data_IF_837836685427
#
_entry.id   IF_837836685427
#
_cell.length_a   1.000
_cell.length_b   1.000
_cell.length_c   1.000
_cell.angle_alpha   90.00
_cell.angle_beta   90.00
_cell.angle_gamma   90.00
#
_symmetry.space_group_name_H-M   'P 1'
#
loop_
_entity.id
_entity.type
_entity.pdbx_description
1 polymer ?
#
# COMPACT_ATOMS: atom_id res chain seq x y z
N UNK A 1 25.28 -6.39 18.62
CA UNK A 1 26.12 -6.70 19.95
C UNK A 1 25.89 -7.71 20.43
N UNK A 2 26.18 -7.41 22.09
CA UNK A 2 25.14 -8.58 22.76
C UNK A 2 24.49 -7.92 23.94
N UNK A 3 23.99 -9.06 25.06
CA UNK A 3 23.22 -8.29 25.98
C UNK A 3 24.19 -7.59 27.00
N UNK A 4 23.85 -6.49 27.55
CA UNK A 4 24.72 -5.92 29.13
C UNK A 4 24.07 -7.40 29.92
N UNK A 5 24.41 -7.53 31.37
CA UNK A 5 24.54 -8.22 32.19
C UNK A 5 22.67 -7.92 33.27
N UNK A 6 22.91 -6.46 32.66
CA UNK A 6 21.22 -6.30 33.46
C UNK A 6 20.61 -7.07 32.76
N UNK A 7 20.19 -6.23 31.27
CA UNK A 7 19.01 -6.78 30.57
C UNK A 7 19.17 -8.36 30.29
N UNK A 8 20.38 -9.12 30.34
CA UNK A 8 20.27 -10.50 30.08
C UNK A 8 19.67 -11.02 31.37
N UNK A 9 19.66 -10.15 32.97
CA UNK A 9 19.02 -11.14 33.83
C UNK A 9 17.59 -10.16 33.84
N UNK A 10 17.90 -9.44 33.27
CA UNK A 10 15.83 -8.85 33.43
C UNK A 10 14.84 -9.46 32.38
N UNK A 11 15.41 -10.31 30.98
CA UNK A 11 14.90 -10.71 30.44
C UNK A 11 15.07 -12.26 30.53
N UNK A 12 15.62 -12.96 31.60
CA UNK A 12 16.49 -14.53 31.68
C UNK A 12 17.10 -15.00 30.36
N UNK A 13 17.67 -14.13 30.14
CA UNK A 13 18.91 -14.65 29.00
C UNK A 13 20.17 -14.75 28.99
N UNK A 14 20.31 -15.97 28.02
CA UNK A 14 22.10 -15.49 28.15
C UNK A 14 22.75 -13.60 27.87
N UNK A 15 23.70 -13.72 28.50
CA UNK A 15 25.21 -12.68 28.19
C UNK A 15 25.07 -12.48 26.37
N UNK A 16 25.47 -13.74 25.72
CA UNK A 16 25.60 -14.22 24.58
C UNK A 16 25.07 -14.05 23.58
N UNK A 17 23.65 -13.69 23.88
CA UNK A 17 22.58 -13.49 23.06
C UNK A 17 23.07 -12.22 21.96
N UNK A 18 23.33 -12.75 21.27
CA UNK A 18 23.21 -11.66 19.96
C UNK A 18 21.97 -10.64 19.67
N UNK A 19 22.31 -9.43 19.66
CA UNK A 19 21.49 -7.85 19.64
C UNK A 19 21.59 -7.81 18.13
N UNK A 20 21.04 -7.72 17.32
CA UNK A 20 20.40 -7.09 16.04
C UNK A 20 20.56 -5.35 16.32
N UNK A 21 21.14 -4.33 15.26
CA UNK A 21 20.36 -3.49 14.90
C UNK A 21 19.06 -3.25 14.41
N UNK A 22 18.44 -1.66 15.73
CA UNK A 22 17.10 -1.64 15.13
C UNK A 22 17.26 -0.95 14.03
N UNK A 23 15.45 -1.56 13.64
CA UNK A 23 14.96 -1.07 12.44
C UNK A 23 13.68 -0.30 12.46
N UNK A 24 12.84 0.26 11.97
CA UNK A 24 11.54 1.02 12.15
C UNK A 24 10.66 -0.07 11.65
N UNK A 25 9.42 -0.48 12.20
CA UNK A 25 8.75 -1.94 12.04
C UNK A 25 8.24 -1.57 9.99
N UNK A 26 7.78 -0.38 9.81
CA UNK A 26 7.38 -0.24 8.03
C UNK A 26 9.21 -1.28 7.23
N UNK A 27 10.26 -0.61 7.93
CA UNK A 27 11.49 -0.72 7.18
C UNK A 27 11.55 -2.90 7.16
N UNK A 28 11.62 -3.27 8.14
CA UNK A 28 11.51 -4.35 8.77
C UNK A 28 10.64 -5.10 7.81
N UNK A 29 9.36 -4.70 7.73
CA UNK A 29 8.33 -5.25 6.81
C UNK A 29 9.08 -5.52 5.41
N UNK A 30 9.60 -4.00 5.15
CA UNK A 30 10.16 -4.09 3.50
C UNK A 30 11.53 -5.12 3.40
N UNK A 31 12.49 -5.15 4.78
CA UNK A 31 13.37 -5.83 4.26
C UNK A 31 12.75 -7.74 3.83
N UNK A 32 11.66 -7.72 4.20
CA UNK A 32 11.15 -9.51 4.29
C UNK A 32 10.59 -9.79 3.15
N UNK A 33 9.47 -8.24 2.96
CA UNK A 33 8.72 -8.39 2.10
C UNK A 33 9.75 -8.40 0.37
N UNK A 34 10.77 -8.06 0.10
CA UNK A 34 11.70 -7.42 -1.19
C UNK A 34 11.96 -8.57 -1.51
N UNK A 35 12.24 -9.54 -0.02
CA UNK A 35 13.31 -10.90 -0.73
C UNK A 35 11.98 -11.74 -0.74
N UNK A 36 11.20 -11.84 -1.25
CA UNK A 36 10.02 -12.77 -1.77
C UNK A 36 10.17 -13.12 -2.91
N UNK A 37 10.13 -14.20 -3.51
CA UNK A 37 10.75 -14.43 -4.86
C UNK A 37 11.90 -13.95 -5.67
N UNK A 38 13.08 -13.71 -4.51
CA UNK A 38 14.02 -12.79 -5.34
C UNK A 38 14.71 -13.07 -6.58
N UNK A 39 14.72 -14.27 -6.54
CA UNK A 39 15.69 -14.63 -7.73
C UNK A 39 14.87 -14.31 -8.92
N UNK A 40 13.64 -13.91 -9.54
CA UNK A 40 12.73 -13.59 -10.15
C UNK A 40 12.70 -12.16 -10.86
N UNK A 41 13.79 -11.22 -10.09
CA UNK A 41 13.72 -9.59 -9.86
C UNK A 41 14.52 -9.13 -9.66
N UNK A 42 15.61 -8.66 -10.44
CA UNK A 42 16.10 -7.67 -9.10
C UNK A 42 15.75 -6.36 -8.01
N UNK A 43 16.08 -6.29 -6.83
CA UNK A 43 15.93 -5.39 -5.61
C UNK A 43 15.11 -4.35 -6.22
N UNK A 44 16.34 -3.79 -7.30
CA UNK A 44 15.64 -2.06 -7.68
C UNK A 44 14.54 -1.96 -8.20
N UNK A 45 14.00 -2.95 -8.77
CA UNK A 45 12.52 -3.13 -9.28
C UNK A 45 11.60 -3.39 -8.70
N UNK A 46 11.76 -3.78 -7.66
CA UNK A 46 10.78 -4.19 -6.59
C UNK A 46 10.26 -2.64 -5.74
N UNK A 47 8.98 -2.83 -5.39
CA UNK A 47 7.99 -2.02 -4.02
C UNK A 47 7.83 -2.81 -3.02
N UNK A 48 8.15 -2.64 -2.10
CA UNK A 48 7.40 -2.84 -0.93
C UNK A 48 6.10 -2.49 -0.35
N UNK A 49 5.20 -2.86 -0.29
CA UNK A 49 3.83 -2.02 0.06
C UNK A 49 3.05 -2.26 1.34
N UNK A 50 3.67 -2.05 2.52
CA UNK A 50 3.28 -2.21 3.69
C UNK A 50 1.38 -1.97 3.67
N UNK A 51 0.66 -2.77 3.36
CA UNK A 51 -0.64 -1.94 3.62
C UNK A 51 -1.74 -2.42 4.73
N UNK A 52 -1.93 -1.25 5.87
CA UNK A 52 -2.66 -1.49 6.67
C UNK A 52 -3.55 -0.45 7.15
N UNK A 53 -3.68 0.29 8.23
CA UNK A 53 -4.57 1.44 8.43
C UNK A 53 -3.86 2.71 7.34
N UNK A 54 -2.68 3.04 7.18
CA UNK A 54 -1.96 3.36 6.54
C UNK A 54 -0.93 2.82 5.28
N UNK A 55 -0.92 2.93 4.42
CA UNK A 55 0.17 2.37 3.76
C UNK A 55 1.96 2.71 3.71
N UNK A 56 2.64 1.95 3.25
CA UNK A 56 4.26 2.55 3.38
C UNK A 56 4.19 1.70 2.09
N UNK A 57 5.18 2.32 1.42
CA UNK A 57 5.68 2.12 -0.48
C UNK A 57 7.00 2.35 0.01
N UNK A 58 8.01 1.40 -0.15
CA UNK A 58 9.37 1.13 0.18
C UNK A 58 10.32 1.07 -1.18
N UNK A 59 11.25 1.37 -2.04
CA UNK A 59 11.70 0.93 -2.45
C UNK A 59 13.85 1.25 -2.14
N UNK A 60 14.62 0.27 -2.51
CA UNK A 60 15.66 0.39 -2.66
C UNK A 60 16.47 0.38 -4.21
N UNK A 61 17.70 0.99 -3.78
CA UNK A 61 18.47 1.14 -4.96
C UNK A 61 19.97 1.73 -4.60
N UNK A 62 20.47 1.07 -5.82
CA UNK A 62 22.09 1.29 -5.66
C UNK A 62 22.79 2.46 -5.69
N UNK A 63 22.07 3.83 -6.45
CA UNK A 63 22.57 5.02 -6.38
C UNK A 63 21.51 5.55 -5.64
N UNK A 64 21.59 7.07 -4.98
CA UNK A 64 20.46 7.68 -4.82
C UNK A 64 19.35 8.56 -5.67
N UNK A 65 18.40 8.28 -5.53
CA UNK A 65 17.59 8.85 -6.31
C UNK A 65 16.35 10.03 -5.31
N UNK A 66 16.53 11.05 -6.45
CA UNK A 66 15.68 12.15 -4.93
C UNK A 66 14.64 12.39 -5.85
N UNK A 67 13.63 12.11 -5.26
CA UNK A 67 12.41 11.93 -5.77
C UNK A 67 10.92 12.98 -5.33
N UNK A 68 10.50 14.23 -5.71
CA UNK A 68 9.85 14.89 -5.12
C UNK A 68 8.97 14.52 -4.51
N UNK A 69 8.40 14.58 -3.12
CA UNK A 69 7.15 14.47 -1.86
C UNK A 69 7.55 12.70 -1.92
N UNK A 70 8.21 12.58 -1.85
CA UNK A 70 8.88 11.23 -0.94
C UNK A 70 10.59 11.39 -0.42
N UNK A 71 10.04 10.71 0.47
CA UNK A 71 11.26 10.54 2.04
C UNK A 71 12.15 9.93 1.08
N UNK A 72 13.62 10.14 1.90
CA UNK A 72 14.61 9.96 1.67
C UNK A 72 15.22 10.98 -0.25
N UNK A 73 16.34 10.04 -0.41
CA UNK A 73 17.08 8.86 -0.40
C UNK A 73 17.75 8.64 0.70
N UNK A 74 17.99 7.99 1.84
CA UNK A 74 18.35 7.47 3.09
C UNK A 74 19.70 5.98 2.57
N UNK A 75 20.78 5.85 3.06
CA UNK A 75 21.56 5.50 3.04
C UNK A 75 21.53 4.56 4.09
N UNK A 76 22.03 2.87 3.47
CA UNK A 76 22.02 1.81 4.86
C UNK A 76 20.63 1.54 5.80
N UNK A 77 19.67 2.26 5.21
CA UNK A 77 18.10 1.99 6.17
C UNK A 77 17.79 0.49 6.26
N UNK A 78 17.67 0.15 5.18
CA UNK A 78 16.75 -1.06 4.83
C UNK A 78 17.76 -2.02 4.81
N UNK A 79 19.01 -1.99 3.52
CA UNK A 79 19.79 -3.00 3.53
C UNK A 79 21.01 -2.46 3.19
N UNK A 80 21.80 -3.01 3.76
CA UNK A 80 23.35 -2.37 3.97
C UNK A 80 24.29 -1.90 2.66
N UNK A 81 24.70 -0.63 2.06
CA UNK A 81 25.52 -0.28 0.74
C UNK A 81 24.43 0.06 -0.12
N UNK A 82 23.05 0.25 0.31
CA UNK A 82 22.15 0.20 -1.11
C UNK A 82 21.08 1.83 0.25
N UNK A 83 20.45 2.86 -1.34
CA UNK A 83 19.88 3.80 -1.07
C UNK A 83 18.25 3.61 -1.08
N UNK A 84 17.31 4.08 -0.15
CA UNK A 84 15.63 3.67 0.34
C UNK A 84 15.29 4.71 0.05
N UNK A 85 14.12 4.82 -0.78
CA UNK A 85 13.25 5.54 -1.04
C UNK A 85 11.61 5.10 0.02
N UNK A 86 10.85 6.09 0.35
CA UNK A 86 10.14 5.78 1.12
C UNK A 86 8.58 6.79 1.28
N UNK A 87 7.77 6.07 0.24
CA UNK A 87 6.32 7.18 0.15
C UNK A 87 5.55 6.27 0.93
N UNK A 88 3.85 7.06 0.72
CA UNK A 88 3.12 6.04 1.60
C UNK A 88 1.60 6.97 1.27
N UNK A 89 0.72 6.50 1.30
CA UNK A 89 -0.67 6.93 1.99
C UNK A 89 -1.17 7.35 3.72
N UNK A 90 -1.54 8.27 3.63
CA UNK A 90 -2.34 8.67 4.96
C UNK A 90 -3.10 7.52 5.26
N UNK A 91 -3.95 6.76 4.99
CA UNK A 91 -5.12 6.55 5.04
C UNK A 91 -5.20 5.72 3.49
N UNK A 92 -5.31 4.22 4.35
CA UNK A 92 -6.12 3.23 3.38
C UNK A 92 -6.04 1.97 3.81
N UNK A 93 -6.59 1.59 5.01
CA UNK A 93 -7.63 0.55 5.49
C UNK A 93 -8.36 1.48 6.50
N UNK A 94 -8.35 2.46 7.11
CA UNK A 94 -8.73 3.37 7.83
C UNK A 94 -10.01 4.53 6.68
N UNK A 95 -9.27 4.42 5.10
CA UNK A 95 -10.63 5.28 4.52
C UNK A 95 -11.42 4.76 3.72
N UNK A 96 -10.96 3.15 3.91
CA UNK A 96 -12.03 2.02 3.35
C UNK A 96 -12.99 1.98 4.32
N UNK A 97 -12.50 1.91 5.88
CA UNK A 97 -13.40 1.53 7.02
C UNK A 97 -14.20 3.14 7.45
N UNK A 98 -13.66 4.19 7.29
CA UNK A 98 -14.67 5.59 7.37
C UNK A 98 -15.21 5.55 5.60
N UNK A 99 -15.21 5.49 4.83
CA UNK A 99 -16.28 5.26 4.14
C UNK A 99 -17.80 4.26 4.23
N UNK A 100 -17.15 3.14 4.30
CA UNK A 100 -17.95 1.89 4.50
C UNK A 100 -18.83 2.54 6.08
N UNK A 101 -18.30 2.95 7.01
CA UNK A 101 -19.17 2.79 8.00
C UNK A 101 -19.84 4.10 8.27
N UNK A 102 -19.38 5.13 7.23
CA UNK A 102 -19.92 6.65 6.92
C UNK A 102 -21.12 6.62 6.38
N UNK A 103 -21.48 5.37 5.69
CA UNK A 103 -22.66 5.17 4.88
C UNK A 103 -23.88 4.59 5.67
N UNK A 104 -25.14 5.50 4.76
CA UNK A 104 -26.33 5.03 5.12
C UNK A 104 -26.60 3.49 5.25
N UNK A 105 -26.08 2.75 4.39
CA UNK A 105 -26.67 1.15 4.13
C UNK A 105 -25.89 0.51 5.07
N UNK A 106 -24.86 1.11 6.35
CA UNK A 106 -23.72 0.52 6.93
C UNK A 106 -24.46 -0.41 8.23
N UNK A 107 -25.74 -0.33 8.64
CA UNK A 107 -26.41 -0.99 9.70
C UNK A 107 -27.13 -1.86 8.78
N UNK A 108 -27.80 -1.61 7.79
CA UNK A 108 -28.27 -2.84 7.32
C UNK A 108 -27.14 -4.22 6.45
N UNK A 109 -26.16 -3.49 5.96
CA UNK A 109 -24.70 -4.44 5.88
C UNK A 109 -24.20 -5.44 7.06
N UNK A 110 -24.31 -4.88 7.77
CA UNK A 110 -23.82 -5.11 9.66
C UNK A 110 -24.69 -6.42 9.91
N UNK A 111 -25.91 -6.11 10.17
CA UNK A 111 -27.03 -7.16 9.72
C UNK A 111 -26.76 -8.05 9.35
N UNK A 112 -26.92 -7.86 7.88
CA UNK A 112 -27.05 -8.90 6.80
C UNK A 112 -25.29 -10.33 6.75
N UNK A 113 -24.61 -9.12 7.23
CA UNK A 113 -22.93 -9.97 7.30
C UNK A 113 -23.36 -10.74 8.61
N UNK A 114 -23.78 -10.35 9.20
CA UNK A 114 -23.73 -11.69 10.39
C UNK A 114 -22.44 -12.21 10.92
N UNK A 115 -21.82 -13.08 10.84
CA UNK A 115 -20.75 -13.55 11.44
C UNK A 115 -19.41 -13.51 10.09
N UNK A 116 -19.69 -13.22 8.58
CA UNK A 116 -19.24 -13.36 7.47
C UNK A 116 -18.33 -11.83 7.42
N UNK A 117 -18.58 -10.40 7.87
CA UNK A 117 -18.16 -9.51 7.82
C UNK A 117 -18.44 -8.31 7.19
N UNK A 118 -19.03 -7.35 7.29
CA UNK A 118 -19.26 -6.66 6.23
C UNK A 118 -18.29 -6.31 4.67
N UNK A 119 -17.60 -6.47 4.73
CA UNK A 119 -16.62 -6.60 3.65
C UNK A 119 -17.12 -7.72 2.52
N UNK A 120 -17.00 -8.89 3.11
CA UNK A 120 -17.64 -10.29 2.23
C UNK A 120 -18.36 -10.12 1.40
N UNK A 121 -19.61 -9.85 2.25
CA UNK A 121 -21.10 -8.98 1.97
C UNK A 121 -20.87 -8.11 0.46
N UNK A 122 -19.74 -7.18 0.71
CA UNK A 122 -20.06 -6.22 -0.26
C UNK A 122 -19.22 -6.49 -1.52
N UNK A 123 -18.24 -7.54 -1.47
CA UNK A 123 -17.86 -8.67 -2.82
C UNK A 123 -18.39 -9.30 -2.92
N UNK A 124 -19.55 -9.94 -2.12
CA UNK A 124 -20.58 -11.15 -2.44
C UNK A 124 -21.80 -9.87 -3.76
N UNK A 125 -22.07 -8.58 -3.15
CA UNK A 125 -22.71 -7.60 -3.98
C UNK A 125 -21.95 -7.12 -4.81
N UNK A 126 -21.12 -7.16 -5.05
CA UNK A 126 -20.67 -6.41 -6.01
C UNK A 126 -20.40 -7.49 -7.50
N UNK A 127 -20.04 -8.87 -6.92
CA UNK A 127 -20.67 -9.91 -8.06
C UNK A 127 -21.50 -9.77 -8.83
N UNK A 128 -22.34 -9.91 -7.40
CA UNK A 128 -24.24 -9.84 -8.08
C UNK A 128 -24.71 -8.91 -9.20
N UNK A 129 -24.09 -7.23 -9.12
CA UNK A 129 -24.35 -6.34 -9.68
C UNK A 129 -23.31 -6.45 -11.09
N UNK A 130 -22.56 -7.56 -11.30
CA UNK A 130 -21.56 -7.57 -12.73
C UNK A 130 -22.56 -8.57 -13.37
N UNK A 131 -23.51 -8.19 -13.91
CA UNK A 131 -24.13 -9.08 -14.85
C UNK A 131 -23.06 -9.81 -15.95
N UNK A 132 -22.15 -9.44 -16.20
CA UNK A 132 -21.12 -10.00 -17.43
C UNK A 132 -19.92 -10.56 -16.15
N UNK A 133 -19.68 -10.49 -15.17
CA UNK A 133 -18.51 -10.26 -14.29
C UNK A 133 -17.74 -9.60 -14.69
N UNK A 134 -17.83 -8.53 -14.67
CA UNK A 134 -17.11 -7.33 -15.08
C UNK A 134 -17.19 -6.17 -13.76
N UNK A 135 -17.00 -6.50 -12.05
CA UNK A 135 -16.91 -5.71 -11.37
C UNK A 135 -16.02 -4.16 -11.60
N UNK A 136 -15.00 -4.43 -12.00
CA UNK A 136 -14.15 -3.42 -12.72
C UNK A 136 -14.82 -2.33 -12.94
N UNK A 137 -15.60 -2.20 -13.90
CA UNK A 137 -16.69 -1.23 -14.56
C UNK A 137 -17.57 -0.74 -13.71
N UNK A 138 -17.86 -1.05 -12.82
CA UNK A 138 -19.40 -0.56 -11.87
C UNK A 138 -19.09 0.47 -11.68
N UNK A 139 -17.80 1.30 -11.12
CA UNK A 139 -17.76 2.77 -10.78
C UNK A 139 -17.41 3.76 -12.39
N UNK A 140 -17.99 3.37 -13.02
CA UNK A 140 -17.22 4.68 -14.07
C UNK A 140 -17.61 6.00 -13.96
N UNK A 141 -18.93 6.51 -13.55
CA UNK A 141 -19.56 7.35 -12.99
C UNK A 141 -19.11 8.05 -11.64
N UNK A 142 -18.33 7.06 -10.73
CA UNK A 142 -17.70 7.68 -9.29
C UNK A 142 -16.43 7.60 -9.10
N UNK A 143 -16.30 8.91 -8.31
CA UNK A 143 -15.15 9.19 -8.35
C UNK A 143 -14.41 8.95 -6.72
N UNK A 144 -13.37 9.01 -6.41
CA UNK A 144 -12.63 9.03 -4.84
C UNK A 144 -11.74 9.74 -4.86
N UNK A 145 -11.18 11.12 -4.35
CA UNK A 145 -10.31 11.63 -3.78
C UNK A 145 -9.40 10.97 -2.34
N UNK A 146 -8.36 10.58 -2.43
CA UNK A 146 -9.03 9.51 -1.12
C UNK A 146 -8.08 10.46 0.11
N UNK A 147 -7.30 11.79 -0.44
CA UNK A 147 -6.72 12.54 1.04
C UNK A 147 -7.41 13.16 1.78
N UNK A 148 -8.58 12.07 2.67
CA UNK A 148 -9.16 12.69 3.50
C UNK A 148 -8.08 12.42 4.79
N UNK A 149 -6.74 12.55 5.09
CA UNK A 149 -5.70 12.93 6.08
C UNK A 149 -4.61 13.24 4.97
N UNK A 150 -4.60 14.22 4.35
CA UNK A 150 -3.50 14.46 3.43
C UNK A 150 -3.26 13.66 2.43
N UNK A 151 -2.14 14.30 1.41
CA UNK A 151 -1.74 13.73 0.75
C UNK A 151 0.18 13.79 1.05
N UNK A 152 0.53 12.27 1.62
CA UNK A 152 1.69 11.84 2.16
C UNK A 152 2.15 12.13 0.80
N UNK A 153 2.21 11.37 0.12
CA UNK A 153 2.96 10.98 -1.50
C UNK A 153 2.68 11.06 -2.53
N UNK A 154 2.74 11.37 -3.86
CA UNK A 154 3.72 12.56 -4.13
C UNK A 154 3.57 13.77 -3.44
N UNK A 155 2.38 14.18 -3.58
CA UNK A 155 2.32 15.66 -3.55
C UNK A 155 2.74 16.28 -2.02
N UNK A 156 2.96 15.29 -1.27
CA UNK A 156 3.58 16.13 0.07
C UNK A 156 2.58 17.33 0.84
N UNK A 157 0.81 17.25 0.86
CA UNK A 157 0.77 18.17 1.48
C UNK A 157 -0.70 17.96 2.63
N UNK A 158 0.10 18.06 3.59
CA UNK A 158 -0.92 17.71 4.96
C UNK A 158 -2.22 18.64 4.71
N UNK A 159 -2.56 19.37 4.20
CA UNK A 159 -3.87 20.64 4.08
C UNK A 159 -5.01 19.66 3.05
N UNK A 160 -4.51 18.87 2.36
CA UNK A 160 -5.18 18.25 1.29
C UNK A 160 -6.62 18.12 1.79
N UNK A 161 -7.68 17.58 1.57
CA UNK A 161 -8.86 16.87 1.63
C UNK A 161 -9.36 15.82 0.65
N UNK A 162 -10.22 15.02 1.12
CA UNK A 162 -10.65 13.77 -0.09
C UNK A 162 -12.32 14.65 -0.30
N UNK A 163 -12.49 13.96 -1.54
CA UNK A 163 -13.63 13.81 -2.43
C UNK A 163 -14.32 13.21 -2.85
N UNK A 164 -15.81 13.02 -2.86
CA UNK A 164 -16.48 12.23 -3.27
C UNK A 164 -17.43 12.64 -4.63
N UNK A 165 -17.08 12.30 -6.03
CA UNK A 165 -17.92 12.60 -7.28
C UNK A 165 -18.90 11.54 -7.88
N UNK A 166 -20.03 11.64 -8.30
CA UNK A 166 -20.47 11.23 -9.05
C UNK A 166 -21.83 10.63 -8.06
N UNK A 167 -21.81 10.71 -6.54
CA UNK A 167 -22.95 10.45 -5.56
C UNK A 167 -24.68 10.61 -6.49
N UNK A 168 -25.30 9.72 -6.63
CA UNK A 168 -26.71 9.59 -6.67
C UNK A 168 -27.70 10.30 -5.42
N UNK A 169 -29.00 9.63 -5.65
CA UNK A 169 -29.89 9.90 -4.37
C UNK A 169 -29.62 8.73 -3.59
N UNK A 170 -29.85 7.02 -4.27
CA UNK A 170 -29.60 6.15 -3.68
C UNK A 170 -28.45 6.05 -2.29
N UNK A 171 -28.89 5.36 -1.57
CA UNK A 171 -28.20 4.96 -0.40
C UNK A 171 -28.63 3.85 0.19
N UNK A 172 -28.62 2.97 -0.61
CA UNK A 172 -28.95 1.54 -0.76
C UNK A 172 -27.28 0.53 -0.54
N UNK A 173 -27.27 -0.64 -0.28
CA UNK A 173 -26.51 -2.04 -0.21
C UNK A 173 -25.58 -1.77 -1.33
N UNK A 174 -26.27 -1.64 -2.72
CA UNK A 174 -25.71 -1.51 -4.10
C UNK A 174 -24.70 -0.12 -4.38
N UNK A 175 -25.09 0.77 -3.47
CA UNK A 175 -24.27 1.77 -3.77
C UNK A 175 -23.06 2.05 -2.77
N UNK A 176 -23.64 1.52 -1.58
CA UNK A 176 -22.14 1.26 -0.66
C UNK A 176 -21.12 0.17 -0.83
N UNK A 177 -21.62 -1.11 -2.11
CA UNK A 177 -20.38 -1.73 -2.84
C UNK A 177 -19.97 -1.35 -3.73
N UNK A 178 -20.59 -0.42 -4.55
CA UNK A 178 -19.97 0.95 -5.28
C UNK A 178 -19.27 1.48 -4.88
N UNK A 179 -19.36 2.23 -3.56
CA UNK A 179 -18.00 3.18 -3.42
C UNK A 179 -17.13 2.65 -2.71
N UNK A 180 -17.49 1.58 -1.55
CA UNK A 180 -16.41 0.70 -1.18
C UNK A 180 -15.56 0.41 -2.38
N UNK A 181 -16.25 0.21 -3.35
CA UNK A 181 -15.05 -0.37 -4.89
C UNK A 181 -14.21 0.88 -5.59
N UNK A 182 -15.13 1.78 -5.47
CA UNK A 182 -14.47 3.05 -6.10
C UNK A 182 -13.45 3.54 -4.93
N UNK A 183 -13.23 3.31 -3.89
CA UNK A 183 -12.44 3.89 -2.32
C UNK A 183 -11.04 3.16 -2.53
N UNK A 184 -11.51 1.53 -3.08
CA UNK A 184 -10.39 0.79 -3.68
C UNK A 184 -9.55 1.02 -4.49
N UNK A 185 -9.86 1.42 -6.01
CA UNK A 185 -9.42 1.87 -6.76
C UNK A 185 -9.11 3.36 -6.45
N UNK A 186 -9.25 4.19 -5.94
CA UNK A 186 -8.87 5.32 -5.73
C UNK A 186 -7.26 5.47 -5.05
N UNK A 187 -7.36 4.07 -3.81
CA UNK A 187 -6.26 4.09 -3.02
C UNK A 187 -5.16 3.51 -4.60
N UNK A 188 -5.35 2.87 -5.53
CA UNK A 188 -4.88 2.01 -6.44
C UNK A 188 -4.03 3.47 -7.38
N UNK A 189 -4.65 4.03 -7.35
CA UNK A 189 -4.60 5.31 -8.28
C UNK A 189 -3.53 6.39 -7.58
N UNK A 190 -3.73 6.39 -6.20
CA UNK A 190 -2.62 7.14 -5.54
C UNK A 190 -1.34 6.36 -5.43
N UNK A 191 -1.70 4.90 -5.53
CA UNK A 191 0.30 4.08 -5.56
C UNK A 191 0.57 4.68 -7.02
N UNK A 192 -0.37 4.34 -8.28
CA UNK A 192 0.19 4.66 -9.27
C UNK A 192 0.94 6.01 -9.78
N UNK A 193 -0.25 7.14 -8.93
CA UNK A 193 0.81 8.34 -8.94
C UNK A 193 2.04 8.58 -8.14
N UNK A 194 2.33 7.53 -7.08
CA UNK A 194 3.64 7.35 -6.21
C UNK A 194 5.06 6.47 -7.54
N UNK A 195 4.19 5.77 -8.10
CA UNK A 195 5.24 5.04 -9.17
C UNK A 195 5.79 5.74 -10.00
N UNK A 196 4.58 6.65 -11.00
CA UNK A 196 4.61 7.56 -12.00
C UNK A 196 5.95 8.87 -11.46
N UNK A 197 6.08 9.07 -10.69
CA UNK A 197 6.72 10.30 -9.74
C UNK A 197 8.31 9.29 -9.50
N UNK A 198 7.92 8.32 -8.92
CA UNK A 198 9.21 7.13 -9.40
C UNK A 198 10.00 7.58 -10.24
N UNK A 199 9.67 6.54 -11.08
CA UNK A 199 10.02 6.51 -12.16
C UNK A 199 10.20 7.43 -13.35
N UNK A 200 9.67 8.75 -13.46
CA UNK A 200 9.88 10.12 -13.61
C UNK A 200 11.73 10.80 -13.12
N UNK A 201 11.85 9.95 -12.06
CA UNK A 201 12.86 10.44 -11.29
C UNK A 201 14.02 9.19 -11.33
N UNK A 202 14.01 8.04 -12.39
CA UNK A 202 14.87 7.12 -12.42
C UNK A 202 14.58 5.49 -11.48
N UNK A 203 13.70 5.68 -10.72
CA UNK A 203 13.07 4.65 -10.44
C UNK A 203 12.24 3.46 -10.91
N UNK A 204 12.25 2.69 -11.83
CA UNK A 204 11.66 1.78 -12.92
C UNK A 204 11.20 0.44 -11.67
N UNK A 205 9.62 0.95 -11.17
CA UNK A 205 9.25 -0.13 -10.56
C UNK A 205 8.26 -1.05 -11.45
N UNK A 206 8.73 -2.76 -11.88
CA UNK A 206 7.93 -3.44 -12.56
C UNK A 206 6.59 -4.71 -11.61
N UNK A 207 7.45 -5.06 -9.98
CA UNK A 207 6.48 -5.65 -9.25
C UNK A 207 6.58 -4.75 -7.79
N UNK A 208 5.15 -4.68 -7.07
CA UNK A 208 4.84 -4.57 -6.18
C UNK A 208 4.53 -5.57 -4.98
N UNK A 209 5.06 -5.84 -3.90
CA UNK A 209 5.02 -7.05 -2.87
C UNK A 209 4.08 -6.40 -2.11
N UNK A 210 3.11 -7.05 -2.09
CA UNK A 210 2.09 -6.52 -1.10
C UNK A 210 1.82 -7.03 0.02
N UNK A 211 1.89 -6.49 1.41
CA UNK A 211 1.78 -7.11 2.60
C UNK A 211 0.91 -6.30 3.66
N UNK A 212 0.37 -6.98 4.47
CA UNK A 212 -0.30 -6.39 5.74
C UNK A 212 -1.69 -6.85 5.61
N UNK A 213 -2.91 -6.10 6.64
CA UNK A 213 -4.51 -6.60 6.28
C UNK A 213 -5.06 -6.15 4.72
N UNK A 214 -4.89 -5.61 4.21
CA UNK A 214 -5.29 -5.69 2.73
C UNK A 214 -5.00 -6.23 1.57
N UNK A 215 -3.60 -6.65 1.89
CA UNK A 215 -2.89 -8.33 1.39
C UNK A 215 -4.18 -9.34 0.78
N UNK A 216 -5.32 -9.35 2.42
CA UNK A 216 -6.40 -10.26 1.84
C UNK A 216 -7.47 -10.07 1.36
N UNK A 217 -7.50 -8.22 0.63
CA UNK A 217 -8.26 -7.71 -0.13
C UNK A 217 -8.30 -8.42 -1.65
N UNK A 218 -8.87 -9.30 -2.25
CA UNK A 218 -8.73 -9.80 -3.84
C UNK A 218 -8.73 -8.16 -4.52
N UNK A 219 -10.00 -7.82 -4.03
CA UNK A 219 -9.76 -6.18 -5.37
C UNK A 219 -9.53 -5.26 -4.78
N UNK A 220 -8.32 -5.45 -3.62
CA UNK A 220 -7.94 -3.87 -3.41
C UNK A 220 -6.27 -4.79 -4.56
N UNK A 221 -5.77 -5.95 -3.87
CA UNK A 221 -4.84 -6.71 -5.40
C UNK A 221 -5.16 -6.38 -6.86
N UNK A 222 -6.42 -7.00 -7.35
CA UNK A 222 -6.24 -7.04 -8.72
C UNK A 222 -6.52 -5.34 -9.21
N UNK A 223 -6.94 -4.18 -8.41
CA UNK A 223 -6.81 -3.08 -8.77
C UNK A 223 -5.91 -2.42 -8.70
N UNK A 224 -4.61 -2.93 -7.97
CA UNK A 224 -3.54 -2.39 -7.77
C UNK A 224 -2.69 -2.84 -8.94
N UNK A 225 -2.61 -3.72 -9.42
CA UNK A 225 -2.31 -4.80 -10.92
C UNK A 225 -2.61 -4.20 -11.71
N UNK A 226 -3.94 -3.55 -12.05
CA UNK A 226 -4.27 -3.37 -13.22
C UNK A 226 -4.48 -1.61 -13.26
N UNK A 227 -4.65 -1.03 -12.20
CA UNK A 227 -4.05 0.21 -12.35
C UNK A 227 -2.51 1.15 -12.37
N UNK A 228 -1.96 0.23 -12.38
CA UNK A 228 -0.43 0.54 -11.85
C UNK A 228 0.51 -0.13 -13.02
N UNK A 229 -0.16 -1.69 -14.00
CA UNK A 229 0.61 -2.08 -14.27
C UNK A 229 1.47 -2.73 -14.17
N UNK A 230 1.44 -2.37 -12.73
CA UNK A 230 2.93 -3.86 -12.01
C UNK A 230 2.29 -5.14 -11.76
N UNK A 231 3.25 -5.92 -12.07
CA UNK A 231 2.73 -7.50 -11.05
C UNK A 231 2.61 -7.28 -9.78
N UNK A 232 1.55 -7.98 -9.01
CA UNK A 232 1.71 -7.61 -7.65
C UNK A 232 1.86 -8.79 -7.02
N UNK A 233 2.53 -9.06 -6.06
CA UNK A 233 3.09 -10.45 -5.57
C UNK A 233 2.63 -10.36 -3.97
N UNK A 234 1.99 -11.55 -3.93
CA UNK A 234 1.28 -11.49 -2.15
C UNK A 234 2.01 -12.16 -1.08
N UNK A 235 2.73 -12.28 -0.69
CA UNK A 235 3.91 -13.24 0.01
C UNK A 235 2.65 -14.49 0.55
N UNK A 236 3.01 -16.24 0.88
CA UNK A 236 2.72 -16.33 1.47
C UNK A 236 2.51 -16.69 3.25
N UNK A 237 3.37 -15.55 3.56
CA UNK A 237 3.55 -15.53 5.44
C UNK A 237 2.82 -13.76 5.56
N UNK A 238 2.33 -14.26 6.50
CA UNK A 238 1.52 -12.95 6.97
C UNK A 238 2.28 -11.99 7.86
N UNK A 239 2.93 -12.12 8.65
CA UNK A 239 3.78 -11.44 9.61
C UNK A 239 5.43 -11.09 9.25
N UNK A 240 5.13 -10.14 7.49
CA UNK A 240 6.42 -9.45 7.03
C UNK A 240 7.72 -8.45 8.00
N UNK A 241 6.65 -7.98 9.32
CA UNK A 241 8.00 -6.96 9.91
C UNK A 241 8.30 -8.34 11.77
N UNK A 242 7.56 -9.20 11.93
CA UNK A 242 8.24 -10.07 12.10
C UNK A 242 9.62 -10.99 11.29
N UNK A 243 8.89 -11.19 10.24
CA UNK A 243 10.05 -12.43 9.72
C UNK A 243 11.65 -10.97 9.65
N UNK A 244 11.03 -9.88 8.82
CA UNK A 244 12.29 -8.58 8.68
C UNK A 244 13.07 -8.73 9.85
N UNK A 245 12.92 -8.54 11.32
CA UNK A 245 13.33 -8.69 12.49
C UNK A 245 13.81 -9.75 12.69
N UNK A 246 13.47 -10.92 12.53
CA UNK A 246 13.85 -12.30 12.50
C UNK A 246 15.63 -12.22 11.74
N UNK A 247 15.01 -11.74 10.58
CA UNK A 247 16.56 -11.75 9.28
C UNK A 247 17.49 -11.03 10.12
N UNK A 248 17.31 -9.65 10.78
CA UNK A 248 18.15 -9.06 11.41
C UNK A 248 18.90 -9.70 12.54
N UNK A 249 18.63 -10.89 13.50
CA UNK A 249 18.42 -11.41 14.87
C UNK A 249 19.27 -12.31 14.09
N UNK A 250 19.54 -13.13 12.98
CA UNK A 250 19.70 -14.61 12.61
C UNK A 250 21.11 -13.91 11.79
N UNK A 251 21.10 -12.91 11.01
CA UNK A 251 22.51 -12.27 10.47
C UNK A 251 23.70 -11.33 11.88
N UNK A 252 23.15 -11.02 12.95
CA UNK A 252 23.35 -10.51 14.24
C UNK A 252 24.00 -12.11 14.76
N UNK A 253 23.27 -13.13 14.96
CA UNK A 253 23.91 -14.25 15.43
C UNK A 253 24.69 -15.11 14.82
N UNK A 254 25.33 -14.70 13.52
CA UNK A 254 25.80 -15.58 12.19
C UNK A 254 25.35 -16.39 11.51
N UNK A 255 24.09 -16.13 11.43
CA UNK A 255 23.50 -17.81 10.93
C UNK A 255 23.42 -17.43 9.14
N UNK A 256 23.33 -16.03 8.97
CA UNK A 256 24.02 -15.75 7.46
C UNK A 256 24.87 -14.66 8.00
N UNK A 257 25.75 -14.76 6.34
CA UNK A 257 26.56 -13.71 6.23
C UNK A 257 26.54 -12.17 6.34
N UNK A 258 25.27 -12.23 5.44
CA UNK A 258 24.72 -10.63 5.17
C UNK A 258 22.93 -10.97 5.03
N UNK A 259 22.90 -9.66 5.13
CA UNK A 259 21.20 -9.34 5.08
C UNK A 259 20.36 -9.80 3.45
N UNK A 260 21.56 -9.75 2.20
CA UNK A 260 20.64 -10.53 1.00
C UNK A 260 20.88 -11.49 1.00
N UNK A 261 21.46 -12.12 1.84
CA UNK A 261 21.56 -13.97 2.40
C UNK A 261 20.35 -14.23 3.20
N UNK A 262 20.18 -13.90 3.73
CA UNK A 262 19.31 -14.31 4.52
C UNK A 262 18.11 -13.99 4.16
N UNK A 263 17.95 -12.32 3.29
CA UNK A 263 16.37 -12.25 2.48
C UNK A 263 15.97 -13.66 1.56
N UNK A 264 17.52 -14.02 0.76
CA UNK A 264 16.92 -15.05 -0.07
C UNK A 264 16.51 -16.30 0.62
N UNK A 265 16.88 -16.53 1.77
CA UNK A 265 16.95 -17.86 2.50
C UNK A 265 15.45 -18.25 3.14
N UNK A 266 15.22 -16.76 3.56
CA UNK A 266 13.76 -16.48 4.59
C UNK A 266 13.33 -16.27 4.15
N UNK A 267 12.80 -15.60 3.08
CA UNK A 267 11.92 -14.66 2.70
C UNK A 267 10.85 -15.56 1.94
N UNK A 268 10.78 -16.61 1.07
CA UNK A 268 10.05 -17.53 0.94
C UNK A 268 9.14 -17.39 -0.61
N UNK A 269 7.89 -17.88 -0.90
CA UNK A 269 7.67 -17.32 -2.20
C UNK A 269 6.10 -16.44 -1.87
N UNK A 270 5.94 -16.37 -3.04
CA UNK A 270 4.04 -15.68 -3.10
C UNK A 270 3.56 -16.21 -4.21
N UNK A 271 2.25 -15.55 -4.31
CA UNK A 271 1.19 -15.69 -5.48
C UNK A 271 1.28 -14.41 -5.96
N UNK A 272 1.65 -14.61 -7.47
CA UNK A 272 1.19 -13.67 -8.77
C UNK A 272 -0.27 -13.39 -9.02
N UNK A 273 -0.28 -11.57 -9.02
CA UNK A 273 -1.34 -11.52 -9.90
C UNK A 273 -1.13 -10.36 -10.93
N UNK A 274 -0.91 -10.86 -11.70
CA UNK A 274 -0.87 -9.91 -13.20
C UNK A 274 -1.98 -8.95 -13.79
N UNK A 275 -1.54 -8.34 -14.14
CA UNK A 275 -2.74 -6.78 -14.93
C UNK A 275 -3.23 -7.91 -15.35
N UNK A 276 -4.68 -7.27 -15.92
CA UNK A 276 -5.30 -7.83 -16.26
C UNK A 276 -5.47 -6.80 -17.29
N UNK A 277 -5.14 -6.71 -18.64
CA UNK A 277 -5.37 -5.61 -19.82
C UNK A 277 -5.82 -5.18 -20.40
N UNK A 278 -7.24 -6.16 -20.41
CA UNK A 278 -8.82 -5.68 -20.77
C UNK A 278 -9.20 -4.59 -19.72
N UNK A 279 -8.42 -3.83 -18.77
CA UNK A 279 -8.57 -2.71 -18.01
C UNK A 279 -8.16 -1.95 -18.08
N UNK A 280 -6.98 -1.31 -18.98
CA UNK A 280 -5.97 -0.70 -19.00
C UNK A 280 -6.78 0.64 -19.19
N UNK A 281 -7.72 0.59 -19.88
CA UNK A 281 -7.98 1.96 -20.82
C UNK A 281 -9.22 2.24 -19.54
N UNK A 282 -10.14 1.36 -19.30
CA UNK A 282 -10.53 1.92 -18.32
C UNK A 282 -10.01 2.72 -17.05
N UNK A 283 -9.19 2.01 -16.31
CA UNK A 283 -8.32 2.38 -15.62
C UNK A 283 -7.06 3.55 -15.77
N UNK A 284 -7.15 3.62 -16.78
CA UNK A 284 -6.34 5.37 -17.48
C UNK A 284 -7.53 6.24 -17.55
N UNK A 285 -8.56 6.34 -18.10
CA UNK A 285 -9.45 7.44 -18.11
C UNK A 285 -10.32 7.77 -16.73
N UNK A 286 -10.39 6.66 -15.69
CA UNK A 286 -10.11 6.98 -14.11
C UNK A 286 -9.55 7.67 -13.93
N UNK A 287 -8.13 7.37 -13.97
CA UNK A 287 -6.84 7.85 -13.29
C UNK A 287 -6.83 9.27 -13.94
N UNK A 288 -7.01 9.88 -14.82
CA UNK A 288 -7.24 10.99 -15.45
C UNK A 288 -8.39 11.88 -14.56
N UNK A 289 -9.39 11.43 -14.48
CA UNK A 289 -9.84 11.97 -13.61
C UNK A 289 -9.78 12.15 -12.13
N UNK A 290 -8.80 11.11 -11.57
CA UNK A 290 -8.34 11.50 -10.25
C UNK A 290 -6.91 12.68 -10.13
N UNK A 291 -6.45 12.27 -10.88
CA UNK A 291 -5.59 13.56 -11.68
C UNK A 291 -5.89 14.82 -11.28
N UNK A 292 -7.13 14.80 -11.88
CA UNK A 292 -7.91 16.20 -12.09
C UNK A 292 -8.78 16.57 -10.95
N UNK A 293 -9.26 16.14 -10.34
CA UNK A 293 -9.88 16.28 -8.94
C UNK A 293 -8.37 16.48 -7.95
N UNK A 294 -7.31 16.41 -8.01
CA UNK A 294 -6.13 16.65 -7.57
C UNK A 294 -5.85 18.04 -8.04
N UNK A 295 -6.15 18.40 -9.27
CA UNK A 295 -5.78 20.04 -9.66
C UNK A 295 -7.26 20.99 -9.17
N UNK A 296 -8.10 20.19 -9.50
CA UNK A 296 -9.71 21.36 -8.83
C UNK A 296 -9.53 21.49 -6.89
N UNK A 297 -9.05 20.99 -6.42
CA UNK A 297 -8.67 21.10 -5.08
C UNK A 297 -7.78 21.82 -4.89
N UNK A 298 -6.88 22.41 -5.53
CA UNK A 298 -6.00 23.55 -5.75
C UNK A 298 -7.04 24.34 -6.21
N UNK A 299 -7.36 24.37 -6.97
CA UNK A 299 -8.50 25.42 -8.15
C UNK A 299 -9.51 26.26 -6.58
N UNK A 300 -9.79 25.12 -6.10
CA UNK A 300 -11.00 25.37 -5.30
C UNK A 300 -10.20 26.31 -3.71
N UNK A 301 -9.41 26.10 -3.59
CA UNK A 301 -8.55 26.54 -2.50
C UNK A 301 -8.19 28.41 -2.77
N UNK A 302 -7.52 28.32 -3.68
CA UNK A 302 -7.12 29.08 -4.61
C UNK A 302 -8.20 30.28 -5.06
N UNK A 303 -9.52 29.75 -5.33
CA UNK A 303 -10.66 30.67 -5.57
C UNK A 303 -11.27 30.95 -3.74
N UNK A 304 -11.05 30.57 -2.92
CA UNK A 304 -11.38 30.85 -1.73
C UNK A 304 -10.40 31.47 -0.98
N UNK A 305 -8.99 31.77 -1.23
CA UNK A 305 -8.54 32.56 -0.45
C UNK A 305 -7.85 33.97 -1.12
N UNK A 306 -8.43 33.75 -2.67
CA UNK A 306 -8.41 35.54 -2.79
C UNK A 306 -9.56 36.20 -2.56
N UNK A 307 -10.60 35.66 -1.45
CA UNK A 307 -10.98 36.52 -1.02
C UNK A 307 -10.68 37.32 0.32
N UNK A 308 -9.44 37.17 0.48
CA UNK A 308 -8.60 37.60 1.56
C UNK A 308 -8.24 39.27 1.83
N UNK A 309 -8.24 39.68 0.72
CA UNK A 309 -7.43 40.99 -0.46
C UNK A 309 -8.62 42.16 0.28
#
# INVERSE_FOLDING_TARGET
>A
GQLTPRAAAELGLPETVSVAASMIDAHAGALWSLGVDLEQGGLPRRMAVIAGTSTCHITVSEQPQFVPGVWGPYFSVVLSGMWTNEAGQSAAGALIDRIVQGHGAYGQAKELAGGGGVFALLDERLAALAADGDITTLTAGLHVQPDFHGNRSPIADPTRKGALVGLGMESDLDDLARLYLATIQALAYGTRHIIEEMKANGVDIGTIVVSGGLAKNRLYLDAHADATGCTVLVPDQAEPVLLGSAMLGAVAAGAYPDLPQAMQAMAGSGDRISPRGRYGDFHDRKYKVFRRMQQDFVDYKALMDSSKG
#
